data_IF_173358499628
#
_entry.id   IF_173358499628
#
_cell.length_a   1.000
_cell.length_b   1.000
_cell.length_c   1.000
_cell.angle_alpha   90.00
_cell.angle_beta   90.00
_cell.angle_gamma   90.00
#
_symmetry.space_group_name_H-M   'P 1'
#
loop_
_entity.id
_entity.type
_entity.pdbx_description
1 polymer ?
#
# COMPACT_ATOMS: atom_id res chain seq x y z
N UNK A 1 21.38 -5.35 -9.28
CA UNK A 1 20.73 -6.20 -8.63
C UNK A 1 21.26 -6.76 -7.25
N UNK A 2 20.34 -6.46 -6.84
CA UNK A 2 21.12 -7.01 -4.61
C UNK A 2 21.44 -8.61 -4.72
N UNK A 3 22.64 -8.61 -5.04
CA UNK A 3 23.49 -9.71 -4.76
C UNK A 3 23.08 -11.15 -4.81
N UNK A 4 21.94 -11.54 -5.29
CA UNK A 4 20.91 -12.61 -5.02
C UNK A 4 21.10 -13.02 -3.38
N UNK A 5 21.36 -12.31 -2.81
CA UNK A 5 20.67 -12.94 -1.26
C UNK A 5 19.42 -12.71 -0.76
N UNK A 6 18.58 -12.12 -1.20
CA UNK A 6 17.20 -12.79 -0.97
C UNK A 6 16.45 -12.99 -2.24
N UNK A 7 15.25 -14.07 -2.72
CA UNK A 7 14.72 -14.74 -3.07
C UNK A 7 13.17 -13.97 -3.29
N UNK A 8 13.05 -12.68 -2.40
CA UNK A 8 11.49 -12.22 -2.77
C UNK A 8 11.35 -11.54 -1.17
N UNK A 9 10.28 -10.84 -1.24
CA UNK A 9 9.50 -10.72 -0.10
C UNK A 9 8.45 -11.51 0.58
N UNK A 10 8.33 -12.06 1.96
CA UNK A 10 7.04 -12.18 2.30
C UNK A 10 6.31 -11.20 2.82
N UNK A 11 5.08 -11.02 2.11
CA UNK A 11 4.10 -9.49 2.87
C UNK A 11 2.71 -10.32 4.00
N UNK A 12 2.59 -9.64 4.57
CA UNK A 12 1.10 -9.88 4.98
C UNK A 12 0.45 -8.34 5.30
N UNK A 13 -0.91 -8.57 4.87
CA UNK A 13 -1.26 -7.31 4.63
C UNK A 13 -2.76 -7.35 5.70
N UNK A 14 -2.80 -5.74 6.09
CA UNK A 14 -3.98 -5.85 7.00
C UNK A 14 -4.49 -4.70 6.51
N UNK A 15 -6.36 -4.50 6.81
CA UNK A 15 -7.13 -3.51 6.49
C UNK A 15 -7.20 -2.99 7.55
N UNK A 16 -7.10 -1.50 7.61
CA UNK A 16 -7.52 -0.84 8.47
C UNK A 16 -8.61 0.42 8.50
N UNK A 17 -9.64 0.94 9.32
CA UNK A 17 -10.17 1.94 9.47
C UNK A 17 -9.54 2.78 10.16
N UNK A 18 -9.54 4.10 9.12
CA UNK A 18 -8.66 4.87 9.76
C UNK A 18 -9.88 5.83 10.97
N UNK A 19 -9.96 6.17 12.17
CA UNK A 19 -10.49 6.77 12.93
C UNK A 19 -10.43 8.27 13.15
N UNK A 20 -8.99 8.65 12.87
CA UNK A 20 -8.67 10.14 13.16
C UNK A 20 -8.98 10.96 11.98
N UNK A 21 -8.07 11.85 12.22
CA UNK A 21 -8.42 13.14 11.19
C UNK A 21 -6.77 13.21 10.05
N UNK A 22 -7.11 14.04 9.46
CA UNK A 22 -6.29 13.50 8.01
C UNK A 22 -4.47 14.67 8.75
N UNK A 23 -4.64 15.00 9.58
CA UNK A 23 -3.50 16.06 9.98
C UNK A 23 -2.71 14.74 10.79
N UNK A 24 -3.42 14.27 11.18
CA UNK A 24 -2.37 13.12 11.91
C UNK A 24 -1.59 12.48 11.27
N UNK A 25 -1.96 12.43 9.74
CA UNK A 25 -1.31 11.55 9.02
C UNK A 25 0.67 12.15 8.54
N UNK A 26 1.43 11.82 9.48
CA UNK A 26 2.68 12.65 9.29
C UNK A 26 3.66 11.60 8.31
N UNK A 27 4.08 11.89 7.18
CA UNK A 27 5.16 11.50 6.61
C UNK A 27 6.33 12.28 6.18
N UNK A 28 6.47 13.23 7.34
CA UNK A 28 7.99 14.02 7.10
C UNK A 28 8.41 13.50 8.29
N UNK A 29 9.19 12.37 8.34
CA UNK A 29 10.31 11.95 8.96
C UNK A 29 11.88 12.24 8.56
N UNK A 30 12.59 11.67 9.36
CA UNK A 30 14.23 12.06 9.11
C UNK A 30 14.76 11.12 7.84
N UNK A 31 14.04 10.06 7.59
CA UNK A 31 14.11 9.23 6.19
C UNK A 31 13.11 9.25 5.76
N UNK A 32 12.27 9.85 4.94
CA UNK A 32 10.80 9.88 4.29
C UNK A 32 10.41 8.81 3.43
N UNK A 33 9.91 7.52 3.60
CA UNK A 33 9.49 6.80 2.57
C UNK A 33 8.68 7.30 1.36
N UNK A 34 7.84 8.08 1.75
CA UNK A 34 6.69 8.51 0.80
C UNK A 34 7.26 10.32 0.97
N UNK A 35 6.52 11.25 -0.13
CA UNK A 35 6.63 12.90 -0.63
C UNK A 35 5.37 12.92 -0.57
N UNK A 36 4.53 12.40 -0.70
CA UNK A 36 2.99 12.56 -0.77
C UNK A 36 1.95 12.08 -0.59
N UNK A 37 0.93 12.15 0.11
CA UNK A 37 -0.15 10.81 0.16
C UNK A 37 -1.82 12.08 -0.19
N UNK A 38 -2.53 10.66 -0.49
CA UNK A 38 -4.06 11.27 -1.09
C UNK A 38 -4.90 9.58 -0.28
N UNK A 39 -5.91 10.36 0.06
CA UNK A 39 -7.40 9.08 -0.16
C UNK A 39 -7.41 9.11 -1.56
N UNK A 40 -7.02 7.60 -1.66
CA UNK A 40 -7.90 6.96 -3.04
C UNK A 40 -8.95 6.24 -2.96
N UNK A 41 -10.44 6.10 -4.05
CA UNK A 41 -11.16 5.19 -3.91
C UNK A 41 -10.35 3.97 -4.80
N UNK A 42 -10.73 2.60 -3.53
CA UNK A 42 -10.39 1.17 -3.67
C UNK A 42 -9.98 0.48 -5.41
N UNK A 43 -11.24 1.35 -6.12
CA UNK A 43 -11.21 0.95 -7.57
C UNK A 43 -10.33 1.28 -8.77
N UNK A 44 -9.56 2.44 -7.96
CA UNK A 44 -8.47 3.26 -8.54
C UNK A 44 -7.08 2.73 -8.20
N UNK A 45 -7.31 1.62 -7.14
CA UNK A 45 -5.18 1.48 -6.37
C UNK A 45 -5.00 0.76 -7.28
N UNK A 46 -5.50 -0.28 -8.06
CA UNK A 46 -5.50 -1.17 -9.19
C UNK A 46 -4.37 -0.64 -10.43
N UNK A 47 -5.26 0.45 -10.79
CA UNK A 47 -4.63 1.28 -12.05
C UNK A 47 -3.54 1.91 -11.84
N UNK A 48 -3.68 2.45 -10.71
CA UNK A 48 -2.63 3.60 -10.56
C UNK A 48 -1.05 3.28 -9.98
N UNK A 49 -0.99 1.83 -9.48
CA UNK A 49 -0.08 0.98 -8.68
C UNK A 49 1.04 0.65 -9.66
N UNK A 50 2.62 1.08 -9.29
CA UNK A 50 3.43 0.21 -9.96
C UNK A 50 3.42 -0.99 -10.48
N UNK A 51 3.59 -1.72 -11.93
CA UNK A 51 3.15 -2.53 -12.97
C UNK A 51 3.50 -3.94 -11.81
N UNK A 52 4.93 -3.80 -11.41
CA UNK A 52 4.92 -4.82 -10.61
C UNK A 52 4.26 -5.45 -9.20
N UNK A 53 3.37 -4.72 -8.97
CA UNK A 53 2.47 -4.49 -7.60
C UNK A 53 1.19 -5.45 -7.54
N UNK A 54 0.98 -4.65 -9.37
CA UNK A 54 -0.91 -5.11 -9.61
C UNK A 54 -1.40 -6.16 -9.22
N UNK A 55 -0.62 -7.14 -9.41
CA UNK A 55 -1.57 -8.48 -8.46
C UNK A 55 -1.47 -8.54 -7.71
N UNK A 56 -0.70 -8.14 -6.78
CA UNK A 56 -0.54 -8.34 -5.38
C UNK A 56 -1.39 -7.77 -4.77
N UNK A 57 -2.08 -6.42 -5.26
CA UNK A 57 -2.53 -5.33 -4.61
C UNK A 57 -4.27 -5.93 -5.26
N UNK A 58 -4.16 -6.46 -6.72
CA UNK A 58 -5.83 -7.25 -6.92
C UNK A 58 -6.08 -8.28 -5.74
N UNK A 59 -5.43 -9.03 -4.97
CA UNK A 59 -5.52 -9.97 -5.06
C UNK A 59 -5.55 -9.38 -3.35
N UNK A 60 -5.26 -8.88 -2.60
CA UNK A 60 -5.38 -8.00 -1.54
C UNK A 60 -7.24 -7.70 -1.52
N UNK A 61 -7.07 -6.61 -2.68
CA UNK A 61 -8.35 -5.89 -2.59
C UNK A 61 -9.97 -7.09 -2.35
N UNK A 62 -9.27 -8.01 -3.46
CA UNK A 62 -10.45 -9.15 -3.45
C UNK A 62 -10.67 -9.92 -2.10
N UNK A 63 -9.66 -10.19 -1.29
CA UNK A 63 -9.90 -10.78 0.17
C UNK A 63 -10.36 -9.80 0.58
N UNK A 64 -10.15 -8.45 0.94
CA UNK A 64 -10.94 -7.23 1.42
C UNK A 64 -12.16 -6.85 1.10
N UNK A 65 -12.70 -7.59 -0.26
CA UNK A 65 -13.77 -6.97 -0.87
C UNK A 65 -15.08 -6.83 -0.13
N UNK A 66 -15.56 -7.79 1.06
CA UNK A 66 -16.19 -7.96 1.89
C UNK A 66 -16.57 -6.88 2.80
N UNK A 67 -15.51 -6.29 3.22
CA UNK A 67 -15.28 -5.67 4.47
C UNK A 67 -15.07 -3.71 3.95
N UNK A 68 -14.48 -3.78 2.50
CA UNK A 68 -14.77 -2.42 2.07
C UNK A 68 -15.48 -1.57 1.81
#
# INVERSE_FOLDING_TARGET
FWGGKYRGQEQKWYLMRFLGTDDQVNIETDDPEFSAWCWQPVASLVEKIVPFKREVYARVVAEFREYL
#
